data_IF_984203764852
#
_entry.id   IF_984203764852
#
_cell.length_a   1.000
_cell.length_b   1.000
_cell.length_c   1.000
_cell.angle_alpha   90.00
_cell.angle_beta   90.00
_cell.angle_gamma   90.00
#
_symmetry.space_group_name_H-M   'P 1'
#
loop_
_entity.id
_entity.type
_entity.pdbx_description
1 polymer ?
#
# COMPACT_ATOMS: atom_id res chain seq x y z
N UNK A 1 -15.79 -4.83 19.97
CA UNK A 1 -15.13 -4.86 18.63
C UNK A 1 -13.88 -4.57 18.38
N UNK A 2 -13.07 -5.53 17.51
CA UNK A 2 -11.61 -5.60 17.26
C UNK A 2 -11.34 -4.15 16.32
N UNK A 3 -9.78 -3.96 16.64
CA UNK A 3 -8.99 -3.39 15.70
C UNK A 3 -8.04 -4.05 14.81
N UNK A 4 -7.79 -3.91 13.30
CA UNK A 4 -7.16 -4.94 12.62
C UNK A 4 -6.07 -3.63 11.48
N UNK A 5 -5.08 -4.25 11.59
CA UNK A 5 -3.49 -3.92 10.66
C UNK A 5 -4.33 -4.72 9.23
N UNK A 6 -4.87 -3.49 8.29
CA UNK A 6 -4.96 -4.64 6.74
C UNK A 6 -3.91 -4.03 6.10
N UNK A 7 -3.72 -5.07 5.05
CA UNK A 7 -2.93 -4.59 4.05
C UNK A 7 -3.30 -5.39 2.75
N UNK A 8 -3.16 -4.37 1.97
CA UNK A 8 -3.37 -4.64 0.21
C UNK A 8 -2.51 -4.42 -0.45
N UNK A 9 -2.68 -4.85 -1.79
CA UNK A 9 -1.31 -4.96 -2.49
C UNK A 9 -2.02 -4.52 -3.57
N UNK A 10 -1.33 -3.94 -4.83
CA UNK A 10 -1.89 -3.10 -5.73
C UNK A 10 -0.80 -3.58 -7.51
N UNK A 11 -1.21 -3.63 -8.40
CA UNK A 11 -0.67 -3.60 -9.59
C UNK A 11 -0.66 -2.37 -10.29
N UNK A 12 0.65 -1.55 -10.02
CA UNK A 12 0.53 -0.11 -10.62
C UNK A 12 1.52 -0.42 -12.29
N UNK A 13 1.07 0.40 -13.08
CA UNK A 13 1.73 0.81 -14.25
C UNK A 13 2.69 1.60 -14.34
N UNK A 14 3.32 1.86 -14.86
CA UNK A 14 4.23 2.92 -14.76
C UNK A 14 5.22 2.78 -16.18
N UNK A 15 4.80 3.84 -16.69
CA UNK A 15 5.71 4.13 -18.30
C UNK A 15 6.85 5.23 -18.09
N UNK A 16 7.52 4.98 -19.22
CA UNK A 16 8.77 5.65 -19.89
C UNK A 16 10.29 5.87 -18.66
N UNK A 17 9.96 4.60 -17.85
CA UNK A 17 11.09 4.43 -16.85
C UNK A 17 12.35 4.05 -17.10
N UNK A 18 13.25 4.03 -16.64
CA UNK A 18 14.96 3.17 -17.06
C UNK A 18 15.55 2.38 -15.52
N UNK A 19 14.80 2.38 -14.79
CA UNK A 19 15.12 2.05 -13.50
C UNK A 19 14.15 1.24 -12.40
N UNK A 20 14.48 0.59 -11.51
CA UNK A 20 13.40 0.33 -10.99
C UNK A 20 12.85 1.39 -10.04
N UNK A 21 13.97 1.85 -9.68
CA UNK A 21 13.87 2.69 -8.10
C UNK A 21 13.21 4.28 -9.05
N UNK A 22 13.67 4.27 -9.99
CA UNK A 22 12.43 5.59 -10.93
C UNK A 22 11.15 5.17 -11.01
N UNK A 23 10.86 4.02 -11.49
CA UNK A 23 9.16 3.35 -11.20
C UNK A 23 8.83 3.52 -9.85
N UNK A 24 9.34 2.97 -9.31
CA UNK A 24 8.99 2.89 -7.34
C UNK A 24 8.60 4.52 -7.05
N UNK A 25 9.65 5.02 -7.45
CA UNK A 25 9.43 6.18 -7.16
C UNK A 25 8.25 7.30 -7.26
N UNK A 26 7.77 7.06 -8.95
CA UNK A 26 6.66 7.46 -9.36
C UNK A 26 5.56 6.77 -9.49
N UNK A 27 5.64 5.05 -9.20
CA UNK A 27 4.63 4.78 -8.54
C UNK A 27 3.66 5.07 -7.14
N UNK A 28 4.93 5.62 -6.23
CA UNK A 28 4.56 6.03 -4.96
C UNK A 28 4.06 7.23 -5.36
N UNK A 29 4.45 8.07 -5.68
CA UNK A 29 4.11 9.57 -5.93
C UNK A 29 2.82 9.86 -6.57
N UNK A 30 2.85 9.40 -7.61
CA UNK A 30 0.97 9.01 -8.38
C UNK A 30 0.04 8.41 -7.34
N UNK A 31 0.37 6.93 -6.40
CA UNK A 31 -0.46 6.48 -5.25
C UNK A 31 -0.70 7.75 -4.29
N UNK A 32 0.44 8.39 -3.88
CA UNK A 32 -0.13 9.39 -2.73
C UNK A 32 -0.89 10.41 -3.52
N UNK A 33 -0.55 10.77 -4.55
CA UNK A 33 -1.39 12.02 -4.97
C UNK A 33 -2.91 11.43 -4.81
N UNK A 34 -3.10 10.05 -5.13
CA UNK A 34 -4.71 9.82 -5.46
C UNK A 34 -4.93 9.85 -3.97
N UNK A 35 -4.53 9.16 -3.12
CA UNK A 35 -4.71 9.26 -1.46
C UNK A 35 -4.85 10.50 -0.73
N UNK A 36 -3.84 11.35 -1.26
CA UNK A 36 -4.05 12.45 -0.18
C UNK A 36 -4.97 13.67 -0.82
N UNK A 37 -5.47 14.49 0.41
CA UNK A 37 -5.33 14.50 1.46
C UNK A 37 -6.06 13.58 2.25
N UNK A 38 -7.10 13.19 2.03
CA UNK A 38 -8.44 12.15 2.11
C UNK A 38 -7.94 11.32 3.39
N UNK A 39 -6.71 10.51 2.84
CA UNK A 39 -6.23 9.10 3.25
C UNK A 39 -4.93 8.73 3.50
N UNK A 40 -4.54 10.24 4.14
CA UNK A 40 -2.85 10.66 4.45
C UNK A 40 -2.39 9.59 5.75
N UNK A 41 -3.17 9.14 6.39
CA UNK A 41 -3.18 8.07 7.48
C UNK A 41 -2.62 6.62 6.34
N UNK A 42 -3.26 6.35 5.35
CA UNK A 42 -2.59 5.10 4.60
C UNK A 42 -1.50 4.95 3.99
N UNK A 43 -0.67 4.05 4.72
CA UNK A 43 0.98 4.16 4.69
C UNK A 43 1.14 2.73 3.11
N UNK A 44 1.85 3.88 2.24
CA UNK A 44 2.51 3.42 0.82
C UNK A 44 3.74 3.10 0.45
N UNK A 45 3.45 1.75 0.43
CA UNK A 45 5.25 0.77 -0.11
C UNK A 45 5.04 -0.10 -1.24
N UNK A 46 6.31 0.06 -1.39
CA UNK A 46 6.88 -1.10 -2.60
C UNK A 46 6.20 -2.37 -2.14
N UNK A 47 5.76 -3.38 -2.63
CA UNK A 47 5.45 -4.50 -2.04
C UNK A 47 7.05 -5.50 -2.18
N UNK A 48 7.15 -6.55 -1.26
CA UNK A 48 8.94 -7.56 -1.69
C UNK A 48 8.37 -8.81 -2.52
N UNK A 49 8.90 -9.12 -3.75
CA UNK A 49 8.63 -10.36 -4.27
C UNK A 49 10.14 -11.19 -4.19
N UNK A 50 10.42 -12.89 -4.22
CA UNK A 50 11.53 -13.49 -3.88
C UNK A 50 12.05 -13.84 -5.23
N UNK A 51 13.28 -13.77 -5.68
CA UNK A 51 13.82 -14.72 -6.88
C UNK A 51 13.28 -15.99 -6.52
N UNK A 52 12.76 -16.73 -7.92
CA UNK A 52 12.55 -18.30 -7.85
C UNK A 52 13.69 -18.85 -7.70
N UNK A 53 15.04 -18.64 -8.04
CA UNK A 53 16.15 -19.19 -8.39
C UNK A 53 17.18 -19.37 -7.13
N UNK A 54 17.19 -18.04 -6.36
CA UNK A 54 17.76 -17.91 -5.12
C UNK A 54 17.29 -17.62 -3.83
N UNK A 55 15.83 -17.09 -3.87
CA UNK A 55 15.45 -16.82 -3.15
C UNK A 55 15.25 -15.60 -2.21
N UNK A 56 16.16 -14.51 -2.78
CA UNK A 56 17.15 -13.10 -2.22
C UNK A 56 15.79 -12.20 -3.09
N UNK A 57 15.10 -11.40 -1.91
CA UNK A 57 13.92 -10.30 -1.20
C UNK A 57 14.30 -9.27 -2.96
N UNK A 58 13.16 -8.71 -3.15
CA UNK A 58 13.43 -7.79 -4.09
C UNK A 58 12.33 -6.76 -3.86
N UNK A 59 12.56 -5.80 -4.81
CA UNK A 59 11.36 -5.09 -4.69
C UNK A 59 10.24 -5.61 -6.07
N UNK A 60 9.25 -5.27 -5.59
CA UNK A 60 8.15 -6.07 -6.73
C UNK A 60 8.04 -5.34 -7.94
N UNK A 61 9.16 -5.40 -8.83
CA UNK A 61 9.35 -4.49 -9.78
C UNK A 61 9.78 -5.33 -11.38
N UNK A 62 9.12 -5.11 -12.13
CA UNK A 62 9.45 -5.93 -13.16
C UNK A 62 8.94 -4.57 -14.74
N UNK A 63 10.80 -4.63 -15.17
CA UNK A 63 10.43 -3.61 -16.49
C UNK A 63 10.94 -4.26 -17.87
N UNK A 64 9.55 -4.19 -18.94
CA UNK A 64 9.92 -4.33 -20.16
C UNK A 64 9.26 -3.29 -21.12
N UNK A 65 10.31 -3.14 -22.05
CA UNK A 65 9.95 -1.67 -23.16
C UNK A 65 9.84 -0.36 -22.42
N UNK A 66 10.73 0.03 -21.72
CA UNK A 66 10.55 0.99 -20.97
C UNK A 66 8.99 1.19 -20.12
N UNK A 67 8.74 0.14 -19.65
CA UNK A 67 7.51 -0.13 -18.83
C UNK A 67 7.18 -0.84 -17.79
N UNK A 68 7.27 -0.56 -16.62
CA UNK A 68 7.47 -0.72 -15.12
C UNK A 68 5.62 -1.75 -14.84
N UNK A 69 5.87 -2.36 -14.59
CA UNK A 69 5.07 -2.81 -13.45
C UNK A 69 5.11 -2.92 -11.95
N UNK A 70 4.31 -1.99 -11.13
CA UNK A 70 5.31 -1.78 -9.37
C UNK A 70 4.00 -2.49 -8.64
N UNK A 71 4.61 -3.13 -8.04
CA UNK A 71 3.11 -4.30 -6.96
C UNK A 71 3.88 -3.02 -5.40
N UNK A 72 3.02 -2.28 -5.36
CA UNK A 72 2.86 -1.61 -3.96
C UNK A 72 1.67 -2.33 -3.09
N UNK A 73 1.95 -1.75 -1.97
CA UNK A 73 1.62 -2.54 -0.69
C UNK A 73 0.94 -1.36 -0.04
N UNK A 74 -0.35 -1.23 0.43
CA UNK A 74 -1.30 -0.33 1.43
C UNK A 74 -1.22 -0.58 2.11
N UNK A 75 -0.57 0.22 3.56
CA UNK A 75 -1.19 -0.09 5.02
C UNK A 75 -2.10 0.39 5.43
N UNK A 76 -3.05 -0.08 6.29
CA UNK A 76 -4.48 0.64 6.96
C UNK A 76 -4.87 0.24 8.37
N UNK A 77 -4.94 1.09 9.04
CA UNK A 77 -5.68 0.79 10.65
C UNK A 77 -6.81 0.86 10.68
N UNK A 78 -7.65 0.16 10.62
CA UNK A 78 -8.94 -0.62 10.77
C UNK A 78 -9.30 -0.47 11.95
N UNK A 79 -10.26 0.43 12.60
CA UNK A 79 -10.74 0.45 14.05
C UNK A 79 -12.10 0.19 14.24
N UNK A 80 -12.35 -0.29 15.52
CA UNK A 80 -13.82 -0.68 16.06
C UNK A 80 -14.26 -1.59 14.80
N UNK A 81 -13.79 -2.63 14.02
CA UNK A 81 -14.53 -3.89 12.81
C UNK A 81 -15.08 -5.14 13.80
N UNK A 82 -16.37 -5.52 13.43
CA UNK A 82 -17.15 -6.68 13.94
C UNK A 82 -16.14 -8.02 13.61
N UNK A 83 -15.20 -7.85 12.67
CA UNK A 83 -14.54 -8.70 12.36
C UNK A 83 -13.29 -8.68 11.56
N UNK A 84 -12.78 -9.89 11.06
CA UNK A 84 -11.63 -9.75 10.18
C UNK A 84 -12.03 -9.05 8.78
N UNK A 85 -13.13 -9.93 8.32
CA UNK A 85 -13.77 -9.57 6.82
C UNK A 85 -14.49 -8.01 6.73
N UNK A 86 -14.84 -8.20 7.95
CA UNK A 86 -15.36 -6.57 8.07
C UNK A 86 -14.59 -5.35 7.77
N UNK A 87 -13.62 -5.64 8.08
CA UNK A 87 -11.97 -4.44 8.08
C UNK A 87 -11.69 -5.18 6.83
N UNK A 88 -11.68 -6.02 6.10
CA UNK A 88 -11.33 -6.48 4.74
C UNK A 88 -11.59 -5.48 3.75
N UNK A 89 -13.35 -5.58 4.20
CA UNK A 89 -13.97 -4.70 3.12
C UNK A 89 -14.01 -3.32 3.23
N UNK A 90 -14.15 -3.14 4.83
CA UNK A 90 -13.51 -1.61 4.92
C UNK A 90 -12.46 -1.10 4.36
N UNK A 91 -11.20 -1.60 4.63
CA UNK A 91 -9.94 -1.31 3.93
C UNK A 91 -10.12 -0.81 2.00
N UNK A 92 -11.10 -2.24 1.52
CA UNK A 92 -11.11 -2.38 0.04
C UNK A 92 -12.02 -1.17 -0.63
N UNK A 93 -12.96 -0.69 0.33
CA UNK A 93 -14.15 0.32 0.19
C UNK A 93 -13.21 1.35 0.25
N UNK A 94 -12.61 2.03 1.35
CA UNK A 94 -12.00 3.13 1.90
C UNK A 94 -11.10 3.35 0.55
N UNK A 95 -9.90 2.67 0.17
CA UNK A 95 -8.74 2.47 -0.58
C UNK A 95 -9.30 2.56 -1.83
N UNK A 96 -10.22 1.44 -2.16
CA UNK A 96 -10.57 1.29 -3.78
C UNK A 96 -11.44 3.04 -4.25
N UNK A 97 -12.44 3.35 -3.95
CA UNK A 97 -12.55 4.71 -4.09
C UNK A 97 -11.56 5.64 -4.86
N UNK A 98 -10.65 5.76 -4.19
CA UNK A 98 -9.38 6.24 -4.61
C UNK A 98 -8.84 5.90 -5.65
N UNK A 99 -8.69 4.79 -5.88
CA UNK A 99 -7.59 3.85 -6.65
C UNK A 99 -8.92 2.95 -7.14
N UNK A 100 -9.83 3.25 -7.96
CA UNK A 100 -10.83 2.85 -9.09
C UNK A 100 -10.27 1.76 -9.87
N UNK A 101 -9.39 2.48 -11.22
CA UNK A 101 -8.96 1.67 -12.13
C UNK A 101 -7.59 0.97 -12.16
N UNK A 102 -7.40 0.55 -10.06
CA UNK A 102 -6.63 -0.41 -10.21
C UNK A 102 -6.92 -1.71 -9.21
N UNK A 103 -6.47 -3.15 -9.91
CA UNK A 103 -7.12 -3.94 -8.84
C UNK A 103 -6.34 -4.10 -7.28
N UNK A 104 -6.99 -4.16 -6.73
CA UNK A 104 -6.63 -4.42 -5.37
C UNK A 104 -6.79 -6.00 -4.84
N UNK A 105 -5.51 -6.77 -3.90
CA UNK A 105 -5.90 -7.72 -3.43
C UNK A 105 -5.79 -7.67 -1.87
N UNK A 106 -6.48 -7.98 -0.68
CA UNK A 106 -6.11 -8.28 0.48
C UNK A 106 -4.45 -9.42 0.88
N UNK A 107 -3.51 -8.86 1.22
CA UNK A 107 -2.55 -9.95 1.34
C UNK A 107 -2.40 -10.19 3.29
N UNK A 108 -3.01 -9.01 3.67
CA UNK A 108 -2.96 -9.42 5.33
C UNK A 108 -4.12 -8.83 6.34
N UNK A 109 -4.67 -9.62 7.58
CA UNK A 109 -5.41 -8.95 7.84
C UNK A 109 -4.98 -9.34 9.79
N UNK A 110 -4.76 -8.69 10.38
CA UNK A 110 -3.93 -8.86 11.47
C UNK A 110 -4.50 -7.50 12.46
N UNK A 111 -5.12 -8.77 13.84
CA UNK A 111 -5.80 -7.90 15.06
C UNK A 111 -4.85 -7.15 15.76
N UNK A 112 -4.82 -5.89 16.33
CA UNK A 112 -3.94 -5.32 17.26
C UNK A 112 -4.68 -4.42 18.29
N UNK A 113 -4.07 -4.49 19.25
CA UNK A 113 -5.02 -3.40 20.42
C UNK A 113 -4.24 -2.47 20.54
N UNK A 114 -4.76 -1.08 20.83
CA UNK A 114 -5.06 0.03 21.00
C UNK A 114 -3.68 0.55 22.13
N UNK A 115 -2.30 0.63 21.81
CA UNK A 115 -1.45 1.02 22.73
C UNK A 115 -1.87 2.54 23.06
N UNK A 116 -1.65 2.74 24.34
CA UNK A 116 -1.95 4.32 25.06
C UNK A 116 -0.88 4.86 24.71
N UNK A 117 -0.08 4.98 22.75
CA UNK A 117 0.68 5.55 22.46
C UNK A 117 0.16 6.88 21.99
N UNK A 118 0.35 8.57 22.10
CA UNK A 118 -0.04 9.50 21.55
C UNK A 118 0.52 9.64 20.02
N UNK A 119 0.22 9.49 18.88
CA UNK A 119 0.35 9.45 17.52
C UNK A 119 1.44 11.18 17.88
N UNK A 120 2.61 11.25 17.90
CA UNK A 120 3.12 11.63 17.36
C UNK A 120 2.92 12.45 15.82
N UNK A 121 2.24 13.25 15.57
CA UNK A 121 2.36 14.15 14.50
C UNK A 121 3.48 14.21 13.76
N UNK A 122 3.68 14.24 12.50
CA UNK A 122 4.70 14.91 11.94
C UNK A 122 5.20 15.88 12.33
N UNK A 123 6.31 16.39 12.31
CA UNK A 123 6.36 17.88 12.55
C UNK A 123 6.69 18.43 11.14
N UNK A 124 5.65 19.46 11.11
CA UNK A 124 5.93 20.23 9.56
C UNK A 124 7.11 21.00 10.03
N UNK A 125 8.49 20.45 9.21
CA UNK A 125 9.58 21.59 9.23
C UNK A 125 9.36 22.56 8.38
N UNK A 126 9.24 23.64 8.80
CA UNK A 126 9.17 25.06 8.59
C UNK A 126 10.45 25.63 7.38
#
# INVERSE_FOLDING_TARGET
>A
MKNFHVVLEAAWLVRDVKTADDAIGVAISEAGKRLNPKLDFVEVDVGTTYCPACNEPFGSVFIAANTALVGLVFEMKVFDAESAEHAERIAKSVIGKSLRDIPLNVVEVTEFERSSEKEEKPKKQA
#
